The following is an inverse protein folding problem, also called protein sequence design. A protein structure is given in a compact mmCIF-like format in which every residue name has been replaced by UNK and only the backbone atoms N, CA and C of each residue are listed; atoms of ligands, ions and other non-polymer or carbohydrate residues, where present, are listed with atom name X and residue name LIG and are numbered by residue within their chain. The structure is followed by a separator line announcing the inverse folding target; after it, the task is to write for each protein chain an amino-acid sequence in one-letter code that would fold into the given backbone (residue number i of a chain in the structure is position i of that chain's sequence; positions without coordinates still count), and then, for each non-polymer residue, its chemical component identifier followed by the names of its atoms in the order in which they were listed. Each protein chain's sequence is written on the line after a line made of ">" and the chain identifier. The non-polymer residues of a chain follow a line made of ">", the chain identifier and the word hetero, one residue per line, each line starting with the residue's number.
data_IF_754598343448
#
_entry.id   IF_754598343448
#
_cell.length_a   1.000
_cell.length_b   1.000
_cell.length_c   1.000
_cell.angle_alpha   90.00
_cell.angle_beta   90.00
_cell.angle_gamma   90.00
#
_symmetry.space_group_name_H-M   'P 1'
#
loop_
_entity.id
_entity.type
_entity.pdbx_description
1 polymer ?
#
# COMPACT_ATOMS: atom_id res chain seq x y z
N UNK A 1 -2.74 -20.73 14.36
CA UNK A 1 -1.40 -20.62 14.37
C UNK A 1 -1.02 -19.10 13.54
N UNK A 2 -1.90 -18.73 12.61
CA UNK A 2 -1.13 -17.54 12.10
C UNK A 2 -1.35 -16.36 12.98
N UNK A 3 -2.28 -16.53 13.84
CA UNK A 3 -1.96 -15.37 14.92
C UNK A 3 -0.61 -15.23 16.11
N UNK A 4 -0.71 -16.46 16.22
CA UNK A 4 1.02 -16.83 17.03
C UNK A 4 1.75 -16.15 15.73
N UNK A 5 2.50 -16.47 15.08
CA UNK A 5 3.61 -15.80 14.23
C UNK A 5 2.87 -14.18 14.10
N UNK A 6 2.14 -13.68 13.62
CA UNK A 6 1.41 -12.28 13.47
C UNK A 6 1.91 -11.76 14.86
N UNK A 7 1.76 -12.16 15.98
CA UNK A 7 1.62 -11.79 17.85
C UNK A 7 2.72 -11.45 17.86
N UNK A 8 4.11 -12.75 17.12
CA UNK A 8 5.82 -12.51 17.80
C UNK A 8 6.13 -11.13 17.14
N UNK A 9 5.78 -10.63 15.91
CA UNK A 9 5.55 -9.56 14.99
C UNK A 9 5.67 -8.35 15.67
N UNK A 10 4.47 -8.30 16.49
CA UNK A 10 3.89 -7.37 16.95
C UNK A 10 4.73 -6.90 18.67
N UNK A 11 4.71 -8.13 19.20
CA UNK A 11 5.55 -8.29 20.17
C UNK A 11 6.81 -7.63 19.89
N UNK A 12 7.72 -7.55 18.90
CA UNK A 12 8.93 -7.00 18.85
C UNK A 12 9.09 -5.86 17.75
N UNK A 13 7.79 -5.18 17.80
CA UNK A 13 7.52 -3.69 17.67
C UNK A 13 6.32 -3.06 18.24
N UNK A 14 6.70 -2.95 19.70
CA UNK A 14 5.44 -2.59 20.89
C UNK A 14 5.37 -0.94 20.78
N UNK A 15 6.27 -0.02 19.93
CA UNK A 15 5.62 0.81 19.95
C UNK A 15 5.35 1.74 18.60
N UNK A 16 4.39 -0.10 18.19
CA UNK A 16 3.82 0.63 16.75
C UNK A 16 2.75 0.44 17.55
N UNK A 17 1.65 1.45 16.95
CA UNK A 17 0.24 1.74 17.99
C UNK A 17 -0.65 0.55 16.75
N UNK A 18 -0.60 -0.74 17.58
CA UNK A 18 -1.32 -1.33 17.47
C UNK A 18 -3.26 -1.42 17.64
N UNK A 19 -4.03 -2.10 16.51
CA UNK A 19 -5.42 -1.95 16.61
C UNK A 19 -5.82 -3.48 16.68
N UNK A 20 -5.85 -4.56 17.68
CA UNK A 20 -6.15 -5.23 18.48
C UNK A 20 -7.28 -6.13 17.76
N UNK A 21 -8.54 -5.11 17.72
CA UNK A 21 -9.79 -5.59 17.21
C UNK A 21 -10.21 -5.23 16.29
N UNK A 22 -11.71 -5.93 15.68
CA UNK A 22 -11.58 -5.34 14.37
C UNK A 22 -12.90 -4.10 14.42
N UNK A 23 -13.10 -3.51 15.80
CA UNK A 23 -14.37 -2.44 15.95
C UNK A 23 -13.21 -1.22 16.05
N UNK A 24 -11.67 -1.32 16.60
CA UNK A 24 -10.96 -0.71 16.67
C UNK A 24 -10.25 -0.56 15.47
N UNK A 25 -9.81 -1.34 14.06
CA UNK A 25 -9.54 -0.71 12.95
C UNK A 25 -10.46 -0.13 12.25
N UNK A 26 -12.15 -0.33 12.23
CA UNK A 26 -13.24 0.26 11.34
C UNK A 26 -12.97 1.77 12.06
N UNK A 27 -13.16 2.06 13.67
CA UNK A 27 -13.77 3.42 13.96
C UNK A 27 -11.77 4.32 13.85
N UNK A 28 -10.57 3.63 13.83
CA UNK A 28 -9.54 4.25 13.46
C UNK A 28 -9.69 4.47 12.17
N UNK A 29 -10.25 3.76 11.21
CA UNK A 29 -10.33 4.11 9.36
C UNK A 29 -11.43 5.50 8.92
N UNK A 30 -12.27 5.45 10.50
CA UNK A 30 -13.67 6.09 9.98
C UNK A 30 -13.33 7.50 10.22
N UNK A 31 -11.91 7.55 11.26
CA UNK A 31 -11.88 8.59 11.97
C UNK A 31 -10.73 9.23 10.83
N UNK A 32 -10.29 8.95 9.90
CA UNK A 32 -9.55 9.39 8.75
C UNK A 32 -10.61 9.54 7.49
N UNK A 33 -12.08 9.63 7.68
CA UNK A 33 -12.74 9.12 6.57
C UNK A 33 -13.09 8.48 5.59
N UNK A 34 -12.39 7.46 6.30
CA UNK A 34 -12.50 6.39 5.05
C UNK A 34 -13.87 5.38 5.47
N UNK A 35 -14.57 5.48 4.16
CA UNK A 35 -16.14 4.76 4.37
C UNK A 35 -15.85 3.23 4.68
N UNK A 36 -16.78 2.83 5.29
CA UNK A 36 -17.15 1.15 5.77
C UNK A 36 -16.75 0.54 4.15
N UNK A 37 -17.59 1.02 3.39
CA UNK A 37 -17.50 -0.03 2.24
C UNK A 37 -15.88 -0.10 1.80
N UNK A 38 -15.33 0.47 1.73
CA UNK A 38 -13.97 0.46 1.13
C UNK A 38 -12.79 -0.59 2.07
N UNK A 39 -13.25 -0.43 3.33
CA UNK A 39 -12.49 -1.41 4.13
C UNK A 39 -12.64 -3.03 3.48
N UNK A 40 -11.26 -4.10 3.61
CA UNK A 40 -11.35 -4.98 3.23
C UNK A 40 -12.15 -6.20 4.25
N UNK A 41 -13.67 -6.74 3.35
CA UNK A 41 -14.62 -7.31 4.39
C UNK A 41 -14.97 -8.43 3.13
N UNK A 42 -15.15 -9.01 4.05
CA UNK A 42 -15.99 -10.98 3.80
C UNK A 42 -17.07 -11.01 4.19
N UNK A 43 -18.58 -11.58 3.35
CA UNK A 43 -19.62 -11.30 3.48
C UNK A 43 -19.58 -13.57 3.92
N UNK A 44 -20.31 -13.84 4.84
CA UNK A 44 -20.03 -15.22 5.40
C UNK A 44 -22.09 -15.29 5.31
N UNK A 45 -22.43 -16.67 4.67
CA UNK A 45 -23.39 -17.04 4.62
C UNK A 45 -23.99 -17.95 5.93
N UNK A 46 -24.98 -17.20 7.09
CA UNK A 46 -25.55 -17.84 7.87
C UNK A 46 -26.78 -18.23 8.12
N UNK A 47 -27.31 -18.78 8.98
CA UNK A 47 -28.59 -19.68 9.42
C UNK A 47 -29.72 -18.33 9.14
N UNK A 48 -29.14 -17.71 10.01
CA UNK A 48 -30.40 -16.04 10.35
C UNK A 48 -29.28 -14.77 9.10
N UNK A 49 -28.89 -15.10 7.74
CA UNK A 49 -28.97 -14.09 6.89
C UNK A 49 -27.64 -13.78 6.63
N UNK A 50 -26.88 -12.92 6.02
CA UNK A 50 -25.74 -12.78 5.59
C UNK A 50 -25.16 -11.83 6.54
N UNK A 51 -23.89 -12.31 7.36
CA UNK A 51 -23.02 -11.53 8.18
C UNK A 51 -21.43 -10.81 7.60
N UNK A 52 -21.44 -9.74 7.66
CA UNK A 52 -20.69 -8.99 7.14
C UNK A 52 -19.61 -8.54 7.82
N UNK A 53 -18.07 -9.14 7.81
CA UNK A 53 -17.12 -9.06 9.01
C UNK A 53 -16.23 -8.23 8.05
N UNK A 54 -15.20 -6.70 8.50
CA UNK A 54 -14.30 -6.26 8.17
C UNK A 54 -12.69 -6.59 8.66
N UNK A 55 -12.06 -6.74 8.17
CA UNK A 55 -10.41 -6.96 8.24
C UNK A 55 -10.12 -8.80 8.63
N UNK A 56 -11.41 -9.62 8.24
CA UNK A 56 -11.98 -10.99 8.54
C UNK A 56 -10.69 -12.16 8.56
N UNK A 57 -9.47 -11.73 8.43
CA UNK A 57 -8.39 -12.30 8.58
C UNK A 57 -8.09 -12.53 10.17
N UNK A 58 -8.65 -11.19 10.85
CA UNK A 58 -8.21 -10.59 12.23
C UNK A 58 -6.42 -10.20 12.79
N UNK A 59 -5.67 -10.26 11.24
CA UNK A 59 -4.57 -9.96 10.92
C UNK A 59 -3.90 -8.61 11.96
N UNK A 60 -2.66 -8.15 12.30
CA UNK A 60 -2.26 -7.25 13.05
C UNK A 60 -2.10 -5.79 11.97
N UNK A 61 -3.04 -4.51 12.43
CA UNK A 61 -2.69 -3.27 11.61
C UNK A 61 -2.39 -2.38 12.83
N UNK A 62 -1.21 -1.60 12.60
CA UNK A 62 -1.03 -0.25 13.38
C UNK A 62 -1.14 0.43 12.45
N UNK A 63 -1.88 2.03 12.88
CA UNK A 63 -1.81 3.21 12.05
C UNK A 63 -1.86 4.18 13.01
N UNK A 64 -0.69 5.00 12.86
CA UNK A 64 -0.82 6.19 13.55
C UNK A 64 -1.01 7.71 12.79
N UNK A 65 -0.32 8.90 12.61
CA UNK A 65 -0.67 10.02 11.71
C UNK A 65 0.20 10.18 10.67
N UNK A 66 0.84 9.25 10.37
CA UNK A 66 1.93 9.30 9.43
C UNK A 66 2.20 7.86 8.36
N UNK A 67 2.10 7.18 8.67
CA UNK A 67 1.90 5.41 8.50
C UNK A 67 0.65 4.86 8.40
N UNK A 68 0.64 3.34 7.45
CA UNK A 68 -0.89 2.28 7.89
C UNK A 68 0.37 1.27 8.11
N UNK A 69 1.22 0.42 8.79
CA UNK A 69 1.11 -1.02 9.00
C UNK A 69 0.31 -2.04 8.94
N UNK A 70 0.67 -3.09 7.96
CA UNK A 70 0.16 -4.52 7.56
C UNK A 70 0.69 -5.17 7.20
N UNK A 71 0.29 -6.54 8.51
CA UNK A 71 0.80 -7.69 8.87
C UNK A 71 -0.01 -8.85 8.17
N UNK A 72 0.77 -9.77 7.46
CA UNK A 72 0.39 -10.95 6.74
C UNK A 72 0.97 -12.20 7.48
N UNK A 73 0.14 -12.88 7.66
CA UNK A 73 0.59 -14.19 8.26
C UNK A 73 0.54 -15.29 7.55
N UNK A 74 1.68 -15.93 7.10
CA UNK A 74 1.40 -17.59 6.18
C UNK A 74 2.16 -18.30 6.86
N UNK A 75 1.63 -19.36 7.61
CA UNK A 75 1.65 -20.75 8.31
C UNK A 75 2.44 -22.02 7.60
N UNK A 76 2.31 -21.67 6.21
CA UNK A 76 3.22 -22.12 5.14
C UNK A 76 2.01 -23.15 4.50
N UNK A 77 0.44 -23.04 4.58
CA UNK A 77 -0.20 -23.67 3.83
C UNK A 77 -1.45 -22.55 2.95
N UNK A 78 -0.96 -21.36 3.18
CA UNK A 78 -2.02 -20.86 2.44
C UNK A 78 -1.41 -19.50 0.65
N UNK A 79 0.39 -19.92 0.69
CA UNK A 79 0.70 -20.03 -0.79
C UNK A 79 0.40 -18.49 -0.62
N UNK A 80 1.42 -18.00 -2.05
CA UNK A 80 1.31 -17.14 -2.54
C UNK A 80 0.15 -16.45 -2.81
N UNK A 81 -0.56 -17.26 -3.29
CA UNK A 81 -1.98 -17.02 -3.73
C UNK A 81 -3.52 -16.42 -2.70
N UNK A 82 -2.97 -16.90 -1.23
CA UNK A 82 -3.29 -16.29 0.17
C UNK A 82 -2.93 -14.82 0.29
N UNK A 83 -1.54 -14.62 -0.66
CA UNK A 83 -1.37 -13.09 -0.09
C UNK A 83 -1.55 -12.17 -0.79
N UNK A 84 -1.79 -12.85 -2.35
CA UNK A 84 -1.96 -12.06 -3.86
C UNK A 84 -4.19 -11.42 -3.42
N UNK A 85 -4.57 -13.08 -3.06
CA UNK A 85 -6.19 -12.59 -2.39
C UNK A 85 -6.05 -11.58 -1.21
N UNK A 86 -5.09 -11.72 -0.53
CA UNK A 86 -5.23 -10.56 0.84
C UNK A 86 -5.15 -9.06 0.15
N UNK A 87 -3.89 -9.16 -0.42
CA UNK A 87 -3.71 -7.64 -1.45
C UNK A 87 -4.40 -7.12 -2.25
N UNK A 88 -5.67 -8.18 -3.16
CA UNK A 88 -6.17 -7.26 -3.69
C UNK A 88 -7.18 -6.66 -2.98
N UNK A 89 -8.10 -7.51 -1.82
CA UNK A 89 -8.99 -6.95 -1.37
C UNK A 89 -8.23 -5.54 -0.13
N UNK A 90 -7.62 -4.94 -0.01
CA UNK A 90 -6.73 -4.52 0.82
C UNK A 90 -6.47 -3.32 -0.76
N UNK A 91 -6.40 -3.38 -1.64
CA UNK A 91 -6.07 -2.34 -2.54
C UNK A 91 -6.46 -0.74 -2.58
N UNK A 92 -8.16 -0.77 -2.56
CA UNK A 92 -8.87 0.17 -2.49
C UNK A 92 -8.59 1.02 -0.98
N UNK A 93 -8.46 0.08 0.05
CA UNK A 93 -7.60 0.97 1.64
C UNK A 93 -6.84 1.88 1.35
N UNK A 94 -5.98 1.03 0.72
CA UNK A 94 -4.42 1.25 -0.01
C UNK A 94 -4.75 2.65 -0.44
N UNK A 95 -4.97 2.36 -1.68
CA UNK A 95 -5.47 3.77 -2.87
C UNK A 95 -6.11 5.05 -1.88
N UNK A 96 -7.02 5.03 -0.71
CA UNK A 96 -7.36 6.27 0.27
C UNK A 96 -6.65 6.22 0.89
N UNK A 97 -5.42 5.53 1.66
CA UNK A 97 -4.33 6.03 2.84
C UNK A 97 -3.64 6.57 1.85
N UNK A 98 -3.19 6.47 0.78
CA UNK A 98 -2.07 7.33 0.16
C UNK A 98 -2.63 8.55 -0.55
N UNK A 99 -4.07 8.99 -0.80
CA UNK A 99 -5.15 9.90 -1.44
C UNK A 99 -4.44 11.09 -0.04
N UNK A 100 -4.65 10.03 1.80
CA UNK A 100 -4.08 10.77 2.70
C UNK A 100 -2.75 10.79 2.96
N UNK A 101 -1.83 11.32 1.87
CA UNK A 101 -0.80 11.35 2.54
C UNK A 101 0.24 10.80 3.12
N UNK A 102 -0.61 9.33 3.67
CA UNK A 102 0.10 8.02 4.31
C UNK A 102 0.63 7.29 4.07
N UNK A 103 1.91 6.92 4.86
CA UNK A 103 3.01 5.82 4.34
C UNK A 103 2.22 4.78 4.43
N UNK A 104 2.35 3.57 3.50
CA UNK A 104 1.91 1.99 3.64
C UNK A 104 2.65 1.13 3.93
N UNK A 105 3.13 0.30 4.64
CA UNK A 105 4.15 -0.44 5.28
C UNK A 105 3.40 -2.19 5.12
N UNK A 106 3.87 -3.14 4.26
CA UNK A 106 3.17 -4.45 4.46
C UNK A 106 4.56 -5.07 5.03
N UNK A 107 3.92 -6.05 5.78
CA UNK A 107 5.26 -6.66 6.41
C UNK A 107 4.19 -8.69 5.87
N UNK A 108 4.94 -9.47 5.72
CA UNK A 108 4.61 -10.72 5.11
C UNK A 108 5.57 -11.55 6.27
N UNK A 109 4.62 -12.20 7.13
CA UNK A 109 5.45 -13.34 8.22
C UNK A 109 5.53 -14.44 8.24
N UNK A 110 6.34 -15.27 8.07
CA UNK A 110 6.62 -16.59 7.60
C UNK A 110 7.58 -17.14 8.23
N UNK A 111 7.48 -18.57 9.04
CA UNK A 111 7.69 -19.17 9.87
C UNK A 111 9.08 -19.86 9.09
N UNK A 112 9.28 -20.04 8.03
CA UNK A 112 10.74 -20.45 7.28
C UNK A 112 11.50 -19.93 5.93
N UNK A 113 12.18 -20.00 5.74
CA UNK A 113 12.84 -19.04 4.61
C UNK A 113 12.12 -19.62 3.27
N UNK A 114 11.40 -20.53 2.96
CA UNK A 114 10.34 -21.02 1.92
C UNK A 114 8.88 -20.22 1.75
N UNK A 115 8.61 -20.11 2.78
CA UNK A 115 7.23 -18.99 2.87
C UNK A 115 8.14 -17.36 2.69
N UNK A 116 8.77 -17.00 3.63
CA UNK A 116 9.27 -15.56 3.13
C UNK A 116 9.70 -15.14 1.72
N UNK A 117 10.80 -16.24 1.46
CA UNK A 117 11.39 -16.05 -0.38
C UNK A 117 9.89 -16.01 -0.91
N UNK A 118 8.84 -16.83 -1.32
CA UNK A 118 8.14 -16.64 -1.82
C UNK A 118 6.79 -15.38 -1.58
N UNK A 119 6.61 -14.65 -0.54
CA UNK A 119 6.15 -13.66 0.22
C UNK A 119 6.93 -12.59 -0.92
N UNK A 120 8.55 -12.50 -0.25
CA UNK A 120 9.47 -11.60 -1.04
C UNK A 120 9.10 -11.95 -2.72
N UNK A 121 9.01 -12.40 -3.27
CA UNK A 121 8.42 -12.69 -4.60
C UNK A 121 7.07 -11.83 -5.15
N UNK A 122 6.05 -12.03 -3.95
CA UNK A 122 4.82 -11.42 -4.17
C UNK A 122 5.20 -10.10 -4.06
N UNK A 123 5.25 -9.14 -2.91
CA UNK A 123 5.65 -7.97 -2.17
C UNK A 123 6.43 -7.19 -3.26
N UNK A 124 7.79 -7.85 -3.64
CA UNK A 124 8.77 -7.51 -4.94
C UNK A 124 7.53 -7.16 -6.11
N UNK A 125 6.88 -8.38 -6.36
CA UNK A 125 5.72 -8.15 -7.82
C UNK A 125 5.07 -6.65 -7.46
N UNK A 126 4.64 -6.48 -6.06
CA UNK A 126 3.90 -5.12 -5.80
C UNK A 126 4.35 -3.94 -5.43
N UNK A 127 5.84 -4.33 -5.21
CA UNK A 127 6.75 -3.11 -5.68
C UNK A 127 7.00 -2.91 -7.24
N UNK A 128 7.49 -4.10 -7.91
CA UNK A 128 8.03 -3.77 -9.52
C UNK A 128 6.75 -3.57 -10.12
N UNK A 129 5.38 -3.80 -10.05
CA UNK A 129 4.29 -3.76 -11.27
C UNK A 129 4.20 -2.05 -11.03
N UNK A 130 4.86 -1.34 -10.55
CA UNK A 130 4.66 -0.02 -9.76
C UNK A 130 6.14 0.96 -10.62
N UNK A 131 6.90 0.52 -11.04
CA UNK A 131 8.05 0.99 -11.89
C UNK A 131 7.72 1.50 -13.47
N UNK A 132 6.81 0.44 -13.89
CA UNK A 132 6.92 0.41 -15.47
C UNK A 132 5.31 0.57 -15.43
N UNK A 133 5.06 1.89 -15.70
CA UNK A 133 4.26 2.45 -17.25
C UNK A 133 5.32 3.54 -18.10
N UNK A 134 5.24 3.11 -18.58
CA UNK A 134 5.79 3.73 -20.00
C UNK A 134 5.08 5.08 -20.11
N UNK A 135 4.53 5.08 -19.88
CA UNK A 135 3.64 6.59 -19.13
C UNK A 135 4.30 7.57 -17.56
N UNK A 136 4.71 6.76 -17.06
CA UNK A 136 5.24 7.83 -16.21
C UNK A 136 6.39 8.37 -16.66
N UNK A 137 7.25 7.67 -17.38
CA UNK A 137 8.76 8.29 -18.21
C UNK A 137 8.43 9.33 -19.01
N UNK A 138 7.38 9.09 -20.02
CA UNK A 138 6.45 10.15 -20.51
C UNK A 138 6.05 11.27 -20.33
N UNK A 139 5.14 11.22 -18.79
CA UNK A 139 5.24 12.39 -18.31
C UNK A 139 6.03 13.13 -17.16
N UNK A 140 7.48 12.37 -16.77
CA UNK A 140 8.61 13.02 -16.22
C UNK A 140 8.70 13.30 -17.41
N UNK A 141 9.58 13.28 -18.56
CA UNK A 141 10.42 13.86 -19.41
C UNK A 141 9.42 14.72 -20.06
N UNK A 142 7.98 14.97 -19.92
CA UNK A 142 7.21 16.34 -20.58
C UNK A 142 7.33 17.32 -19.43
N UNK A 143 6.96 16.83 -18.36
CA UNK A 143 6.97 17.99 -17.03
C UNK A 143 8.75 18.78 -17.28
N UNK A 144 9.87 17.91 -17.34
CA UNK A 144 11.33 18.11 -17.40
C UNK A 144 11.46 19.41 -18.35
N UNK A 145 10.75 18.89 -19.54
CA UNK A 145 10.91 19.48 -21.00
C UNK A 145 10.37 20.54 -20.85
N UNK A 146 9.33 20.97 -20.50
CA UNK A 146 8.00 22.23 -19.99
C UNK A 146 9.06 23.01 -19.14
N UNK A 147 10.10 22.57 -18.22
CA UNK A 147 10.61 23.17 -17.20
C UNK A 147 12.05 23.91 -17.72
N UNK A 148 12.58 22.83 -19.02
CA UNK A 148 14.04 23.85 -19.25
C UNK A 148 13.35 24.80 -20.37
N UNK A 149 11.88 24.42 -21.44
CA UNK A 149 11.45 25.64 -22.20
C UNK A 149 11.11 26.91 -20.97
N UNK A 150 10.66 26.91 -20.18
CA UNK A 150 10.33 27.87 -19.45
C UNK A 150 11.42 28.82 -18.38
N UNK A 151 12.20 27.78 -18.15
CA UNK A 151 13.71 28.31 -18.07
C UNK A 151 14.55 29.14 -18.91
N UNK A 152 14.21 28.57 -19.99
CA UNK A 152 15.71 28.89 -20.68
C UNK A 152 15.20 30.13 -21.15
N UNK A 153 13.97 31.44 -21.23
CA UNK A 153 13.94 32.44 -21.18
C UNK A 153 13.66 32.89 -22.83
N UNK A 154 13.83 31.74 -23.68
CA UNK A 154 13.07 32.04 -25.35
C UNK A 154 11.93 32.14 -25.35
N UNK A 155 11.34 33.25 -25.64
CA UNK A 155 10.50 33.79 -26.08
C UNK A 155 9.39 33.45 -27.12
N UNK A 156 10.47 32.32 -28.25
CA UNK A 156 10.16 32.15 -29.25
C UNK A 156 8.95 30.82 -28.77
N UNK A 157 10.15 29.91 -28.27
CA UNK A 157 9.85 28.14 -27.96
C UNK A 157 8.92 28.24 -26.76
N UNK A 158 8.92 29.89 -25.71
CA UNK A 158 7.63 29.48 -24.78
C UNK A 158 6.19 29.78 -26.10
N UNK A 159 6.30 30.57 -26.62
CA UNK A 159 5.02 30.92 -27.46
C UNK A 159 4.87 29.13 -28.18
N UNK A 160 5.57 29.16 -29.24
CA UNK A 160 5.84 27.95 -29.33
C UNK A 160 5.10 26.85 -29.21
N UNK A 161 5.87 26.14 -27.69
CA UNK A 161 5.41 24.98 -26.59
C UNK A 161 4.40 25.15 -25.88
N UNK A 162 4.25 26.46 -24.83
CA UNK A 162 2.94 26.82 -24.01
C UNK A 162 2.22 27.51 -24.23
N UNK A 163 2.12 28.35 -25.54
CA UNK A 163 1.20 29.36 -26.06
C UNK A 163 1.94 30.84 -25.53
N UNK A 164 1.96 30.54 -23.97
CA UNK A 164 3.01 32.33 -23.38
C UNK A 164 2.95 31.49 -21.76
N UNK A 165 3.86 31.83 -20.65
CA UNK A 165 4.37 31.98 -19.86
C UNK A 165 2.76 30.68 -18.95
N UNK A 166 1.76 31.55 -18.67
CA UNK A 166 0.91 31.17 -18.18
C UNK A 166 0.57 29.64 -18.52
N UNK A 167 0.15 29.36 -19.62
CA UNK A 167 -0.11 28.42 -20.54
C UNK A 167 0.88 27.24 -19.89
N UNK A 168 1.97 27.56 -19.64
CA UNK A 168 3.30 26.61 -19.48
C UNK A 168 3.23 26.45 -18.21
N UNK A 169 2.87 27.06 -17.24
CA UNK A 169 2.89 27.14 -15.52
C UNK A 169 1.41 26.18 -15.40
N UNK A 170 0.00 26.28 -16.32
CA UNK A 170 -1.16 25.70 -16.19
C UNK A 170 -1.16 24.03 -16.70
N UNK A 171 -0.06 23.92 -17.89
CA UNK A 171 0.49 22.84 -18.31
C UNK A 171 1.18 21.67 -17.16
N UNK A 172 2.44 22.25 -16.70
CA UNK A 172 3.36 21.97 -15.83
C UNK A 172 2.18 21.71 -14.73
N UNK A 173 1.74 22.30 -14.27
CA UNK A 173 0.14 21.90 -13.04
C UNK A 173 -0.14 20.55 -13.32
N UNK A 174 -0.81 21.09 -14.14
CA UNK A 174 -1.67 19.56 -14.89
C UNK A 174 -1.11 18.13 -14.93
N UNK A 175 -0.02 18.17 -15.46
CA UNK A 175 1.09 17.09 -15.63
C UNK A 175 1.66 16.99 -14.44
N UNK A 176 2.09 17.56 -13.23
CA UNK A 176 2.32 17.25 -11.96
C UNK A 176 0.91 16.70 -11.23
N UNK A 177 -0.30 16.97 -11.55
CA UNK A 177 -1.15 16.63 -11.04
C UNK A 177 -1.90 15.24 -11.06
N UNK A 178 -1.65 15.25 -12.50
CA UNK A 178 -1.48 14.10 -13.24
C UNK A 178 -0.69 13.01 -12.60
N UNK A 179 1.00 12.92 -12.65
CA UNK A 179 1.68 12.22 -12.34
C UNK A 179 1.26 12.34 -10.66
N UNK A 180 0.82 13.13 -9.46
CA UNK A 180 0.64 12.83 -8.66
C UNK A 180 -0.54 11.73 -8.54
N UNK A 181 -1.38 11.77 -9.40
CA UNK A 181 -2.52 10.74 -9.26
C UNK A 181 -2.31 9.76 -9.87
N UNK A 182 -1.47 9.61 -10.81
CA UNK A 182 -0.62 8.09 -11.75
C UNK A 182 0.08 7.80 -10.81
N UNK A 183 1.30 8.29 -10.68
CA UNK A 183 2.48 7.83 -9.49
C UNK A 183 2.19 7.64 -8.20
N UNK A 184 0.44 7.98 -7.60
CA UNK A 184 -0.45 7.43 -7.08
C UNK A 184 -0.69 5.87 -6.85
N UNK A 185 -0.17 5.57 -8.05
CA UNK A 185 -0.54 3.66 -8.37
C UNK A 185 1.36 3.60 -7.63
N UNK A 186 1.90 4.02 -7.21
CA UNK A 186 3.20 3.45 -6.58
C UNK A 186 2.91 2.74 -5.58
N UNK A 187 2.26 1.79 -4.96
CA UNK A 187 1.11 1.21 -4.24
C UNK A 187 1.82 1.31 -2.75
N UNK A 188 3.10 0.96 -2.20
CA UNK A 188 3.23 0.09 -0.95
C UNK A 188 4.74 1.25 -0.29
N UNK A 189 4.75 1.76 0.33
CA UNK A 189 6.00 2.78 0.91
C UNK A 189 7.20 1.86 1.45
N UNK A 190 6.67 0.22 1.84
CA UNK A 190 7.56 -0.12 2.35
C UNK A 190 6.75 -1.80 2.23
N UNK A 191 7.87 -2.50 1.95
CA UNK A 191 7.39 -4.12 2.19
C UNK A 191 8.67 -4.88 2.40
N UNK A 192 8.50 -5.78 3.04
CA UNK A 192 9.55 -6.27 3.33
C UNK A 192 8.69 -7.91 4.42
N UNK A 193 9.54 -8.87 4.19
CA UNK A 193 9.54 -10.46 4.81
C UNK A 193 10.01 -9.84 6.00
N UNK A 194 9.50 -10.66 7.55
CA UNK A 194 9.53 -10.56 9.02
C UNK A 194 9.29 -12.40 9.07
N UNK A 195 10.13 -12.95 10.07
CA UNK A 195 10.49 -14.38 10.57
C UNK A 195 11.01 -14.57 11.81
N UNK A 196 9.95 -15.51 12.47
CA UNK A 196 9.44 -15.91 14.19
C UNK A 196 11.05 -16.27 14.41
N UNK A 197 11.83 -15.70 15.18
CA UNK A 197 12.62 -16.60 16.25
C UNK A 197 12.41 -17.53 16.66
N UNK A 198 11.26 -17.31 17.47
CA UNK A 198 10.83 -18.44 18.46
C UNK A 198 10.45 -19.38 18.10
N UNK A 199 10.36 -19.65 16.41
CA UNK A 199 9.85 -21.02 16.09
C UNK A 199 10.47 -21.62 15.38
N UNK A 200 11.95 -20.59 15.26
CA UNK A 200 12.90 -21.50 14.65
C UNK A 200 13.65 -22.36 15.76
N UNK A 201 13.89 -22.26 17.01
CA UNK A 201 14.13 -23.52 17.73
C UNK A 201 12.61 -24.21 17.87
N UNK A 202 13.19 -25.79 17.10
CA UNK A 202 12.77 -26.58 17.43
C UNK A 202 12.71 -27.11 18.68
N UNK A 203 11.94 -27.43 19.30
CA UNK A 203 11.46 -28.51 20.52
C UNK A 203 12.02 -29.72 19.66
N UNK A 204 13.38 -29.98 19.95
CA UNK A 204 13.92 -31.02 20.11
C UNK A 204 13.44 -31.91 21.14
#
# INVERSE_FOLDING_TARGET
>A
MRRLLALDYVLDHPRLPWLPTEAEKVAAFEALGIERRVLPQRTYRGAAGNIRRHFHLGLPVALDAKRAVFVYADPGHETAKGLRAWGAAHRELWAMLRDLGRKIEIVAVGRGSKETTRADTVLGNWARGLRSSDYDAEIDREIEWIKDVLCSGDERLIREVCGDIRGGLVRLAELQNRALRESGRGLLHRVGTWRSERLRRKMF
#
